data_IF_118305507408
#
_entry.id   IF_118305507408
#
_cell.length_a   1.000
_cell.length_b   1.000
_cell.length_c   1.000
_cell.angle_alpha   90.00
_cell.angle_beta   90.00
_cell.angle_gamma   90.00
#
_symmetry.space_group_name_H-M   'P 1'
#
loop_
_entity.id
_entity.type
_entity.pdbx_description
1 polymer ?
#
# COMPACT_ATOMS: atom_id res chain seq x y z
N UNK A 1 34.17 10.67 42.90
CA UNK A 1 34.56 10.38 41.90
C UNK A 1 34.01 9.10 40.90
N UNK A 2 33.72 8.23 41.39
CA UNK A 2 33.20 6.90 40.94
C UNK A 2 31.62 6.97 40.68
N UNK A 3 30.49 7.99 41.77
CA UNK A 3 29.73 8.56 41.17
C UNK A 3 28.95 9.05 39.84
N UNK A 4 29.90 10.15 39.68
CA UNK A 4 29.91 10.40 38.17
C UNK A 4 29.91 9.62 37.02
N UNK A 5 31.12 8.83 37.20
CA UNK A 5 30.94 7.55 36.35
C UNK A 5 29.87 6.59 36.00
N UNK A 6 29.61 6.52 36.97
CA UNK A 6 28.22 5.20 37.08
C UNK A 6 27.45 5.78 36.60
N UNK A 7 27.01 7.04 37.03
CA UNK A 7 25.61 7.97 36.04
C UNK A 7 26.08 8.05 34.68
N UNK A 8 26.96 8.35 34.12
CA UNK A 8 27.45 8.30 32.94
C UNK A 8 27.28 7.45 32.41
N UNK A 9 27.74 6.01 32.88
CA UNK A 9 27.40 4.63 32.29
C UNK A 9 26.33 4.34 31.57
N UNK A 10 25.28 4.68 33.15
CA UNK A 10 23.80 4.36 33.03
C UNK A 10 23.34 5.20 31.79
N UNK A 11 23.72 6.52 32.12
CA UNK A 11 22.78 7.38 30.92
C UNK A 11 23.46 7.12 29.41
N UNK A 12 24.34 6.97 28.84
CA UNK A 12 24.92 6.11 27.69
C UNK A 12 24.17 4.68 27.68
N UNK A 13 24.02 3.80 28.50
CA UNK A 13 23.57 2.75 28.66
C UNK A 13 21.95 3.02 27.80
N UNK A 14 21.18 3.80 28.66
CA UNK A 14 19.85 3.47 28.47
C UNK A 14 19.66 4.83 26.71
N UNK A 15 20.38 5.69 26.84
CA UNK A 15 20.59 6.56 25.51
C UNK A 15 20.53 5.34 24.13
N UNK A 16 21.76 4.57 23.89
CA UNK A 16 22.21 3.08 23.04
C UNK A 16 20.89 2.58 23.15
N UNK A 17 20.26 2.09 24.28
CA UNK A 17 18.95 1.30 24.13
C UNK A 17 17.39 2.04 23.74
N UNK A 18 17.09 3.18 23.96
CA UNK A 18 16.17 3.95 23.08
C UNK A 18 16.46 4.19 21.71
N UNK A 19 17.65 4.27 21.26
CA UNK A 19 18.22 4.63 19.80
C UNK A 19 17.64 3.13 19.20
N UNK A 20 18.37 1.75 19.43
CA UNK A 20 18.10 0.75 19.15
C UNK A 20 16.38 0.65 19.09
N UNK A 21 15.70 1.05 20.04
CA UNK A 21 13.81 0.85 19.64
C UNK A 21 13.51 1.66 18.94
N UNK A 22 14.09 2.65 18.95
CA UNK A 22 13.34 3.37 17.75
C UNK A 22 13.53 2.95 16.33
N UNK A 23 14.98 2.36 16.02
CA UNK A 23 15.28 1.66 15.11
C UNK A 23 14.35 0.59 14.39
N UNK A 24 14.44 -0.32 15.19
CA UNK A 24 13.33 -1.55 15.61
C UNK A 24 12.11 -1.29 15.23
N UNK A 25 11.67 -0.25 15.47
CA UNK A 25 10.14 0.42 15.31
C UNK A 25 9.70 0.57 13.88
N UNK A 26 11.20 1.62 13.49
CA UNK A 26 11.21 1.98 12.56
C UNK A 26 11.37 0.91 11.06
N UNK A 27 12.50 -0.19 11.54
CA UNK A 27 11.92 -0.67 10.67
C UNK A 27 10.40 -1.87 10.50
N UNK A 28 10.08 -2.22 11.77
CA UNK A 28 8.63 -2.75 11.79
C UNK A 28 7.62 -1.74 11.10
N UNK A 29 7.74 -0.70 10.96
CA UNK A 29 7.23 -0.01 10.01
C UNK A 29 7.01 -0.12 8.88
N UNK A 30 8.32 -0.26 8.23
CA UNK A 30 8.89 -0.36 7.11
C UNK A 30 8.40 -1.55 6.37
N UNK A 31 8.36 -2.62 7.51
CA UNK A 31 8.24 -4.25 6.73
C UNK A 31 6.77 -4.12 6.74
N UNK A 32 5.51 -3.08 7.28
CA UNK A 32 4.63 -2.95 7.28
C UNK A 32 4.34 -2.07 5.52
N UNK A 33 5.06 -0.97 5.49
CA UNK A 33 5.02 -0.59 4.25
C UNK A 33 5.36 -1.28 2.76
N UNK A 34 5.94 -2.47 2.94
CA UNK A 34 6.95 -3.30 1.95
C UNK A 34 5.23 -4.35 1.98
N UNK A 35 4.84 -4.84 2.79
CA UNK A 35 3.80 -5.78 2.80
C UNK A 35 2.51 -5.42 1.95
N UNK A 36 2.19 -3.39 2.64
CA UNK A 36 1.00 -3.20 1.81
C UNK A 36 1.28 -3.18 0.14
N UNK A 37 2.74 -3.06 -0.04
CA UNK A 37 3.40 -2.24 -1.76
C UNK A 37 3.27 -3.97 -2.29
N UNK A 38 3.63 -4.69 -1.63
CA UNK A 38 3.48 -6.49 -2.10
C UNK A 38 2.62 -6.63 -2.58
N UNK A 39 1.37 -6.24 -1.42
CA UNK A 39 -0.55 -6.99 -1.95
C UNK A 39 -0.62 -6.42 -2.97
N UNK A 40 -0.70 -4.96 -3.25
CA UNK A 40 -0.84 -3.97 -4.37
C UNK A 40 -0.38 -4.45 -5.95
N UNK A 41 0.56 -5.16 -5.48
CA UNK A 41 1.60 -5.56 -6.64
C UNK A 41 0.88 -6.78 -7.04
N UNK A 42 0.92 -7.72 -6.41
CA UNK A 42 0.12 -8.54 -5.95
C UNK A 42 -1.31 -9.19 -6.66
N UNK A 43 -2.12 -7.76 -5.97
CA UNK A 43 -3.53 -7.51 -7.04
C UNK A 43 -3.65 -7.16 -8.08
N UNK A 44 -2.60 -6.78 -8.83
CA UNK A 44 -2.23 -6.04 -9.94
C UNK A 44 -1.96 -7.31 -10.75
N UNK A 45 -1.16 -8.46 -10.54
CA UNK A 45 -0.88 -9.72 -11.42
C UNK A 45 -1.96 -10.80 -11.13
N UNK A 46 -2.76 -10.36 -10.36
CA UNK A 46 -4.14 -11.32 -10.13
C UNK A 46 -5.34 -10.96 -11.11
N UNK A 47 -5.10 -9.58 -11.31
CA UNK A 47 -6.22 -8.89 -12.45
C UNK A 47 -5.92 -9.34 -13.45
N UNK A 48 -4.21 -9.13 -14.30
CA UNK A 48 -4.04 -9.59 -15.35
C UNK A 48 -4.58 -11.12 -15.59
N UNK A 49 -4.54 -11.64 -14.43
CA UNK A 49 -4.25 -13.58 -14.57
C UNK A 49 -5.41 -14.06 -14.62
N UNK A 50 -6.54 -13.10 -13.72
CA UNK A 50 -8.28 -13.48 -14.20
C UNK A 50 -8.74 -13.08 -15.26
N UNK A 51 -8.50 -11.64 -15.91
CA UNK A 51 -8.84 -11.06 -17.10
C UNK A 51 -8.23 -11.81 -18.34
N UNK A 52 -7.58 -12.68 -18.53
CA UNK A 52 -6.98 -13.08 -19.40
C UNK A 52 -7.46 -14.79 -19.35
N UNK A 53 -7.54 -15.48 -18.05
CA UNK A 53 -7.95 -16.42 -17.93
C UNK A 53 -9.42 -17.10 -18.40
N UNK A 54 -10.35 -15.71 -18.34
CA UNK A 54 -11.96 -15.51 -18.83
C UNK A 54 -11.60 -14.72 -20.22
N UNK A 55 -11.07 -14.56 -20.93
CA UNK A 55 -10.71 -14.27 -22.40
C UNK A 55 -10.07 -15.91 -23.09
N UNK A 56 -9.52 -16.44 -22.20
CA UNK A 56 -8.95 -18.04 -22.81
C UNK A 56 -10.19 -18.70 -22.41
N UNK A 57 -11.58 -18.36 -22.04
CA UNK A 57 -12.90 -19.51 -21.72
C UNK A 57 -13.63 -18.99 -22.54
N UNK A 58 -13.59 -17.49 -23.02
CA UNK A 58 -14.68 -16.74 -23.89
C UNK A 58 -14.26 -17.14 -25.31
N UNK A 59 -13.17 -17.03 -25.47
CA UNK A 59 -12.73 -17.62 -27.00
C UNK A 59 -13.60 -18.80 -27.11
N UNK A 60 -14.15 -19.91 -26.43
CA UNK A 60 -14.65 -20.87 -27.49
C UNK A 60 -16.31 -20.83 -27.53
N UNK A 61 -16.70 -19.57 -26.56
CA UNK A 61 -18.35 -19.16 -27.10
C UNK A 61 -18.51 -17.93 -27.52
N UNK A 62 -19.46 -17.80 -27.92
CA UNK A 62 -19.03 -16.26 -28.43
C UNK A 62 -20.48 -15.30 -28.29
N UNK A 63 -21.12 -15.55 -26.43
CA UNK A 63 -21.62 -15.17 -25.88
C UNK A 63 -20.60 -13.61 -25.49
N UNK A 64 -21.44 -12.92 -25.58
CA UNK A 64 -20.84 -11.11 -25.15
C UNK A 64 -20.97 -11.04 -23.81
N UNK A 65 -21.79 -11.74 -22.96
CA UNK A 65 -21.94 -11.09 -21.82
C UNK A 65 -20.55 -12.06 -20.86
N UNK A 66 -19.55 -13.05 -21.67
CA UNK A 66 -18.33 -13.84 -20.90
C UNK A 66 -17.68 -12.36 -20.75
N UNK A 67 -17.63 -11.41 -22.01
CA UNK A 67 -16.22 -10.36 -22.22
C UNK A 67 -17.04 -9.60 -21.13
N UNK A 68 -18.36 -8.97 -20.75
CA UNK A 68 -18.63 -8.21 -20.14
C UNK A 68 -18.53 -8.58 -18.27
N UNK A 69 -17.95 -9.50 -18.21
CA UNK A 69 -18.11 -10.34 -16.40
C UNK A 69 -16.12 -9.86 -16.23
N UNK A 70 -15.79 -9.95 -17.48
CA UNK A 70 -14.37 -9.41 -17.52
C UNK A 70 -13.79 -7.94 -16.80
N UNK A 71 -14.97 -7.38 -16.63
CA UNK A 71 -14.88 -5.94 -15.73
C UNK A 71 -14.75 -6.22 -14.20
N UNK A 72 -15.37 -7.41 -14.00
CA UNK A 72 -15.93 -7.47 -12.30
C UNK A 72 -14.44 -7.59 -11.69
N UNK A 73 -13.76 -8.66 -12.54
CA UNK A 73 -12.45 -8.77 -11.39
C UNK A 73 -11.51 -7.41 -11.47
N UNK A 74 -11.61 -7.00 -12.42
CA UNK A 74 -10.75 -5.48 -12.64
C UNK A 74 -11.72 -4.54 -11.72
N UNK A 75 -12.93 -3.91 -11.29
CA UNK A 75 -13.23 -3.19 -11.13
C UNK A 75 -13.29 -3.57 -9.37
N UNK A 76 -13.07 -5.06 -8.89
CA UNK A 76 -13.27 -5.37 -7.38
C UNK A 76 -11.37 -4.92 -7.40
N UNK A 77 -10.51 -5.74 -7.65
CA UNK A 77 -9.07 -5.62 -7.64
C UNK A 77 -8.65 -3.73 -7.37
N UNK A 78 -9.31 -2.96 -8.44
CA UNK A 78 -9.20 -1.50 -8.37
C UNK A 78 -9.34 -1.38 -7.30
N UNK A 79 -10.50 -0.94 -6.55
CA UNK A 79 -10.78 -0.71 -4.99
C UNK A 79 -10.08 -1.45 -4.11
N UNK A 80 -9.57 -2.56 -4.02
CA UNK A 80 -8.85 -3.20 -2.67
C UNK A 80 -7.54 -2.66 -3.01
N UNK A 81 -6.60 -2.65 -4.09
CA UNK A 81 -5.97 -2.08 -4.54
C UNK A 81 -5.37 -0.42 -4.05
N UNK A 82 -6.52 0.73 -4.55
CA UNK A 82 -6.87 1.84 -3.96
C UNK A 82 -6.90 2.15 -1.99
N UNK A 83 -7.30 0.59 -1.60
CA UNK A 83 -6.69 0.54 0.19
C UNK A 83 -5.75 0.31 0.29
N UNK A 84 -4.87 -0.70 -0.49
CA UNK A 84 -3.68 -0.98 0.08
C UNK A 84 -2.84 0.20 -0.43
N UNK A 85 -3.20 0.98 -1.53
CA UNK A 85 -2.46 2.01 -1.48
C UNK A 85 -2.63 3.13 -0.45
N UNK A 86 -4.03 3.48 0.04
CA UNK A 86 -3.70 4.28 1.34
C UNK A 86 -3.16 3.15 2.41
N UNK A 87 -3.25 2.60 3.02
CA UNK A 87 -2.52 1.86 4.20
C UNK A 87 -1.33 2.24 3.57
N UNK A 88 -0.56 1.81 2.75
CA UNK A 88 0.84 2.58 2.49
C UNK A 88 0.96 3.91 2.94
N UNK A 89 0.41 4.99 2.42
CA UNK A 89 0.43 6.07 2.27
C UNK A 89 0.23 6.23 3.78
N UNK A 90 -0.40 5.65 4.43
CA UNK A 90 -0.68 6.26 6.12
C UNK A 90 0.72 5.78 6.62
N UNK A 91 1.06 4.39 6.53
CA UNK A 91 2.66 4.23 7.32
C UNK A 91 3.38 4.60 7.05
N UNK A 92 3.57 5.53 5.70
CA UNK A 92 5.06 6.16 5.04
C UNK A 92 5.00 8.03 5.82
N UNK A 93 3.39 8.70 6.46
CA UNK A 93 3.14 9.83 6.56
C UNK A 93 3.64 9.16 8.41
N UNK A 94 3.60 7.95 9.35
CA UNK A 94 3.88 7.73 10.28
C UNK A 94 5.25 7.27 10.27
N UNK A 95 6.15 6.82 9.27
CA UNK A 95 7.88 6.69 9.59
C UNK A 95 8.11 7.84 8.90
N UNK A 96 7.38 8.81 8.35
CA UNK A 96 8.45 10.38 8.19
C UNK A 96 8.03 11.18 9.64
N UNK A 97 7.05 10.99 10.46
CA UNK A 97 6.59 11.70 11.71
C UNK A 97 7.97 11.32 12.91
N UNK A 98 7.60 9.69 12.71
CA UNK A 98 8.72 9.36 13.59
C UNK A 98 10.43 9.29 13.44
N UNK A 99 10.91 9.49 12.17
CA UNK A 99 11.95 9.59 11.83
C UNK A 99 12.17 11.12 12.75
N UNK A 100 11.81 11.81 11.97
CA UNK A 100 12.08 13.58 13.06
C UNK A 100 11.89 13.71 14.45
N UNK A 101 11.03 12.65 14.98
CA UNK A 101 10.53 12.88 16.48
C UNK A 101 11.90 12.91 16.87
N UNK A 102 12.44 13.15 18.73
CA UNK A 102 13.34 12.60 19.59
C UNK A 102 13.26 11.28 20.08
N UNK A 103 14.10 10.19 20.16
CA UNK A 103 14.24 9.47 21.16
C UNK A 103 13.63 9.22 22.46
N UNK A 104 12.82 10.07 23.02
CA UNK A 104 12.68 10.31 24.28
C UNK A 104 11.16 10.53 23.95
N UNK A 105 10.16 11.20 22.67
CA UNK A 105 8.91 11.16 22.48
C UNK A 105 8.59 10.22 21.40
N UNK A 106 9.15 9.49 20.97
CA UNK A 106 8.50 7.89 20.56
C UNK A 106 7.54 6.92 21.62
N UNK A 107 6.52 7.20 21.06
CA UNK A 107 5.36 6.46 22.01
C UNK A 107 5.24 4.83 21.37
N UNK A 108 5.66 4.57 20.13
CA UNK A 108 5.98 3.19 20.13
C UNK A 108 4.32 2.97 19.14
N UNK A 109 3.24 4.09 19.20
CA UNK A 109 1.55 3.80 18.89
C UNK A 109 1.99 3.42 17.04
N UNK A 110 1.23 2.16 16.66
CA UNK A 110 1.15 1.93 15.59
C UNK A 110 -0.10 3.00 14.70
N UNK A 111 -0.94 3.29 15.17
CA UNK A 111 -2.28 3.84 15.02
C UNK A 111 -2.08 4.83 14.08
N UNK A 112 -2.45 4.98 12.98
CA UNK A 112 -2.23 5.92 11.57
C UNK A 112 -3.86 6.74 11.67
N UNK A 113 -4.71 6.70 12.62
CA UNK A 113 -5.81 7.72 12.52
C UNK A 113 -5.66 9.03 13.17
N UNK A 114 -4.43 9.06 13.29
CA UNK A 114 -4.27 10.39 14.13
C UNK A 114 -4.00 11.18 13.11
N UNK A 115 -4.98 12.88 13.47
CA UNK A 115 -4.83 14.20 12.91
C UNK A 115 -3.27 14.22 12.56
N UNK A 116 -2.29 14.07 12.76
CA UNK A 116 -1.04 14.82 12.51
C UNK A 116 -0.92 13.28 10.98
N UNK A 117 -1.08 12.63 10.78
CA UNK A 117 -0.89 11.38 9.88
C UNK A 117 -1.58 11.36 9.12
N UNK A 118 -3.03 11.80 9.22
CA UNK A 118 -4.29 12.24 8.29
C UNK A 118 -4.18 13.12 7.64
N UNK A 119 -3.46 13.13 6.15
CA UNK A 119 -3.03 14.06 5.30
C UNK A 119 -4.22 14.45 4.37
N UNK A 120 -4.50 15.56 3.64
CA UNK A 120 -5.60 15.31 2.67
C UNK A 120 -5.00 14.34 1.11
N UNK A 121 -4.19 14.13 0.89
CA UNK A 121 -3.46 13.43 0.18
C UNK A 121 -3.78 11.82 0.72
N UNK A 122 -3.66 11.74 1.66
CA UNK A 122 -4.33 10.54 2.46
C UNK A 122 -5.49 10.01 2.48
N UNK A 123 -6.45 10.18 1.08
CA UNK A 123 -8.23 9.68 1.36
C UNK A 123 -8.03 8.75 0.27
N UNK A 124 -9.41 7.88 0.55
CA UNK A 124 -9.49 6.82 -0.46
C UNK A 124 -9.60 6.89 -1.75
N UNK A 125 -10.47 8.32 -1.99
CA UNK A 125 -10.91 8.63 -3.43
C UNK A 125 -9.18 9.11 -3.79
N UNK A 126 -8.55 9.43 -3.05
CA UNK A 126 -7.41 10.50 -3.86
C UNK A 126 -6.64 9.39 -4.30
N UNK A 127 -6.38 8.00 -3.89
CA UNK A 127 -5.83 6.81 -3.78
C UNK A 127 -6.71 6.30 -4.82
N UNK A 128 -7.86 6.21 -5.14
CA UNK A 128 -8.45 5.54 -6.23
C UNK A 128 -8.26 5.84 -7.57
N UNK A 129 -8.26 7.48 -7.35
CA UNK A 129 -7.85 8.20 -8.71
C UNK A 129 -6.40 8.54 -8.96
N UNK A 130 -5.47 8.21 -8.09
CA UNK A 130 -3.95 7.79 -7.89
C UNK A 130 -3.17 7.82 -9.55
N UNK A 131 -2.17 8.56 -10.12
CA UNK A 131 -1.68 7.79 -10.91
C UNK A 131 -1.15 6.74 -11.66
N UNK A 132 -0.91 6.34 -10.38
CA UNK A 132 -0.39 4.74 -10.04
C UNK A 132 -1.60 3.61 -10.77
N UNK A 133 -2.90 3.73 -10.06
CA UNK A 133 -3.98 3.01 -10.05
C UNK A 133 -4.78 3.37 -11.06
N UNK A 134 -5.14 4.42 -12.30
CA UNK A 134 -5.50 4.90 -13.74
C UNK A 134 -4.63 4.24 -14.43
N UNK A 135 -2.95 4.52 -14.19
CA UNK A 135 -1.78 4.03 -15.21
C UNK A 135 -1.98 2.74 -15.19
N UNK A 136 -2.42 1.94 -14.26
CA UNK A 136 -2.69 0.29 -14.39
C UNK A 136 -3.83 -0.09 -14.93
N UNK A 137 -5.13 0.47 -14.08
CA UNK A 137 -6.35 -0.46 -14.76
C UNK A 137 -7.32 0.25 -15.49
N UNK A 138 -6.81 1.32 -15.90
CA UNK A 138 -7.72 2.06 -17.73
C UNK A 138 -6.66 1.67 -18.40
N UNK A 139 -5.36 1.61 -18.86
CA UNK A 139 -5.51 0.58 -20.29
C UNK A 139 -5.76 -0.78 -20.25
N UNK A 140 -5.65 -1.34 -18.88
CA UNK A 140 -6.39 -2.50 -18.60
C UNK A 140 -8.13 -2.44 -18.90
N UNK A 141 -8.60 -2.18 -18.70
CA UNK A 141 -9.83 -1.93 -19.05
C UNK A 141 -10.38 -1.65 -20.46
N UNK A 142 -9.13 -0.27 -20.96
CA UNK A 142 -9.65 -0.23 -22.55
C UNK A 142 -9.24 -0.96 -23.09
N UNK A 143 -8.03 -1.95 -22.92
CA UNK A 143 -7.87 -3.19 -23.23
C UNK A 143 -9.21 -3.92 -23.83
N UNK A 144 -9.87 -4.73 -22.65
CA UNK A 144 -10.90 -5.30 -22.99
C UNK A 144 -11.92 -4.75 -23.67
N UNK A 145 -12.45 -3.17 -23.43
CA UNK A 145 -13.42 -2.53 -24.49
C UNK A 145 -12.73 -2.98 -25.50
N UNK A 146 -11.45 -2.91 -26.15
CA UNK A 146 -10.87 -2.89 -27.80
C UNK A 146 -11.33 -4.06 -28.13
N UNK A 147 -11.20 -4.68 -27.24
CA UNK A 147 -11.58 -6.69 -27.70
C UNK A 147 -13.22 -7.14 -28.09
N UNK A 148 -13.83 -6.62 -27.34
CA UNK A 148 -15.05 -6.35 -27.35
C UNK A 148 -15.56 -6.08 -28.44
N UNK A 149 -15.33 -4.51 -28.91
CA UNK A 149 -15.68 -4.09 -29.73
C UNK A 149 -15.37 -4.79 -31.14
N UNK A 150 -13.89 -5.26 -31.23
CA UNK A 150 -13.36 -5.97 -32.49
C UNK A 150 -13.77 -7.45 -32.27
N UNK A 151 -14.53 -8.30 -31.58
CA UNK A 151 -15.43 -9.79 -31.64
C UNK A 151 -16.82 -8.86 -32.05
N UNK A 152 -17.05 -7.36 -31.85
CA UNK A 152 -18.68 -7.38 -32.46
C UNK A 152 -18.24 -6.38 -34.16
N UNK A 153 -17.52 -6.63 -34.69
CA UNK A 153 -17.08 -6.65 -35.70
C UNK A 153 -17.11 -7.75 -36.92
#
# INVERSE_FOLDING_TARGET
MEGKKLDLKIGWKRKVEMDNNKITYMEMIQGIINRMAGNSFSLKGWAVTLVAGIFALASKNTDKMYFLVTYVPILVFWFLDAYYLLQERLYRSLYNKVRIMKEEDVDFDMNTNLPDIKSEKNVYYICLFSKTELGFYLPLALMVAVIIILTNL
#
